data_IF_974552954554
#
_entry.id   IF_974552954554
#
_cell.length_a   1.000
_cell.length_b   1.000
_cell.length_c   1.000
_cell.angle_alpha   90.00
_cell.angle_beta   90.00
_cell.angle_gamma   90.00
#
_symmetry.space_group_name_H-M   'P 1'
#
loop_
_entity.id
_entity.type
_entity.pdbx_description
1 polymer ?
#
# COMPACT_ATOMS: atom_id res chain seq x y z
N UNK A 1 13.09 0.37 12.91
CA UNK A 1 13.99 1.92 12.79
C UNK A 1 13.87 2.38 11.15
N UNK A 2 13.76 3.67 11.13
CA UNK A 2 13.75 4.43 9.98
C UNK A 2 15.03 4.04 9.23
N UNK A 3 14.59 4.43 7.77
CA UNK A 3 15.88 4.17 7.43
C UNK A 3 16.12 5.43 7.17
N UNK A 4 17.99 5.53 6.50
CA UNK A 4 18.78 6.37 6.39
C UNK A 4 18.27 7.32 5.25
N UNK A 5 18.71 8.47 4.88
CA UNK A 5 18.19 9.44 3.24
C UNK A 5 18.99 8.40 2.19
N UNK A 6 19.86 7.90 2.77
CA UNK A 6 20.82 7.18 1.27
C UNK A 6 19.80 5.64 1.03
N UNK A 7 19.77 4.99 2.09
CA UNK A 7 18.69 4.12 1.85
C UNK A 7 17.03 4.23 1.67
N UNK A 8 16.78 5.36 1.94
CA UNK A 8 15.25 6.15 1.03
C UNK A 8 15.46 6.16 0.06
N UNK A 9 16.45 6.57 -0.70
CA UNK A 9 17.01 7.05 -1.56
C UNK A 9 17.14 5.71 -2.62
N UNK A 10 17.75 5.15 -2.05
CA UNK A 10 18.29 3.45 -3.05
C UNK A 10 16.89 2.71 -3.04
N UNK A 11 15.74 2.67 -1.83
CA UNK A 11 14.96 2.21 -2.14
C UNK A 11 13.95 2.71 -3.14
N UNK A 12 13.50 3.91 -3.23
CA UNK A 12 13.40 4.65 -3.89
C UNK A 12 13.89 4.03 -5.62
N UNK A 13 14.72 4.53 -5.74
CA UNK A 13 15.81 4.06 -6.95
C UNK A 13 15.76 2.38 -7.29
N UNK A 14 15.57 1.93 -6.65
CA UNK A 14 15.21 0.24 -7.26
C UNK A 14 13.88 0.05 -7.30
N UNK A 15 12.92 0.82 -6.86
CA UNK A 15 11.30 0.80 -7.12
C UNK A 15 11.13 1.25 -8.53
N UNK A 16 11.48 2.14 -8.82
CA UNK A 16 11.54 2.70 -9.82
C UNK A 16 12.00 2.20 -11.16
N UNK A 17 12.86 1.38 -10.89
CA UNK A 17 13.55 0.76 -11.59
C UNK A 17 12.99 -0.65 -12.01
N UNK A 18 12.45 -1.28 -11.21
CA UNK A 18 11.90 -2.37 -11.12
C UNK A 18 10.34 -2.49 -11.93
N UNK A 19 9.96 -0.88 -11.48
CA UNK A 19 8.49 -0.73 -12.17
C UNK A 19 8.63 -0.63 -13.86
N UNK A 20 9.42 0.18 -13.99
CA UNK A 20 9.81 0.50 -15.65
C UNK A 20 10.54 -0.89 -15.89
N UNK A 21 11.27 -1.85 -15.87
CA UNK A 21 11.71 -3.71 -16.39
C UNK A 21 10.28 -3.55 -16.46
N UNK A 22 9.25 -3.44 -15.66
CA UNK A 22 7.93 -4.60 -15.52
C UNK A 22 7.38 -4.10 -16.80
N UNK A 23 6.89 -2.52 -16.38
CA UNK A 23 6.15 -2.28 -17.98
C UNK A 23 7.04 -2.74 -19.33
N UNK A 24 8.18 -2.20 -19.56
CA UNK A 24 9.04 -2.64 -20.66
C UNK A 24 8.59 -4.36 -20.96
N UNK A 25 8.64 -5.36 -20.08
CA UNK A 25 8.29 -6.43 -20.11
C UNK A 25 6.79 -6.95 -20.34
N UNK A 26 5.96 -5.75 -20.74
CA UNK A 26 4.95 -5.92 -20.48
C UNK A 26 3.57 -6.39 -19.60
N UNK A 27 4.45 -6.32 -18.52
CA UNK A 27 3.79 -7.07 -17.02
C UNK A 27 2.35 -6.38 -17.04
N UNK A 28 1.39 -6.77 -16.59
CA UNK A 28 -0.10 -5.79 -16.36
C UNK A 28 -0.46 -6.50 -15.08
N UNK A 29 -0.91 -5.22 -14.06
CA UNK A 29 -1.00 -5.79 -12.79
C UNK A 29 -2.58 -6.31 -13.03
N UNK A 30 -3.15 -7.46 -12.06
CA UNK A 30 -4.30 -7.47 -12.20
C UNK A 30 -5.54 -6.81 -11.72
N UNK A 31 -6.80 -6.63 -12.66
CA UNK A 31 -7.71 -5.90 -12.58
C UNK A 31 -8.32 -5.81 -11.09
N UNK A 32 -8.56 -6.41 -10.16
CA UNK A 32 -8.40 -5.94 -8.67
C UNK A 32 -7.68 -5.14 -8.26
N UNK A 33 -6.24 -5.20 -8.75
CA UNK A 33 -5.36 -4.33 -7.80
C UNK A 33 -5.72 -3.03 -9.19
N UNK A 34 -5.70 -2.65 -10.34
CA UNK A 34 -6.54 -1.68 -11.01
C UNK A 34 -7.64 -1.46 -10.65
N UNK A 35 -8.14 -1.57 -10.12
CA UNK A 35 -9.69 -1.05 -9.86
C UNK A 35 -9.65 0.06 -8.49
N UNK A 36 -8.27 -0.07 -8.05
CA UNK A 36 -8.30 0.48 -6.77
C UNK A 36 -6.83 1.24 -6.66
N UNK A 37 -5.96 1.31 -7.68
CA UNK A 37 -5.05 2.04 -7.93
C UNK A 37 -4.83 1.93 -9.38
N UNK A 38 -3.61 3.21 -9.62
CA UNK A 38 -3.44 3.62 -11.11
C UNK A 38 -2.10 2.47 -11.42
N UNK A 39 -2.39 2.43 -12.88
CA UNK A 39 -1.25 1.76 -13.11
C UNK A 39 0.13 1.34 -12.47
N UNK A 40 0.70 2.25 -12.44
CA UNK A 40 1.84 2.79 -11.87
C UNK A 40 2.23 2.10 -10.25
N UNK A 41 1.08 2.50 -9.87
CA UNK A 41 0.68 2.24 -7.95
C UNK A 41 0.56 0.56 -8.10
N UNK A 42 -0.28 0.26 -8.80
CA UNK A 42 0.10 -1.44 -8.81
C UNK A 42 0.71 -2.44 -9.48
N UNK A 43 1.64 -1.39 -10.11
CA UNK A 43 3.13 -2.55 -10.38
C UNK A 43 4.10 -2.22 -9.18
N UNK A 44 3.83 -0.73 -8.48
CA UNK A 44 4.67 -0.62 -7.40
C UNK A 44 4.35 -1.97 -6.29
N UNK A 45 2.81 -2.23 -6.18
CA UNK A 45 2.69 -2.95 -4.77
C UNK A 45 3.10 -4.59 -5.84
N UNK A 46 3.00 -5.25 -7.13
CA UNK A 46 3.42 -6.66 -7.28
C UNK A 46 4.83 -6.41 -7.34
N UNK A 47 5.79 -5.36 -7.22
CA UNK A 47 7.40 -5.51 -7.28
C UNK A 47 7.21 -5.81 -6.25
N UNK A 48 6.69 -4.96 -5.24
CA UNK A 48 7.50 -5.10 -3.60
C UNK A 48 6.58 -6.41 -2.93
N UNK A 49 5.75 -6.99 -3.75
CA UNK A 49 4.67 -8.51 -2.86
C UNK A 49 3.94 -9.09 -4.29
N UNK A 50 4.80 -9.91 -4.71
CA UNK A 50 4.17 -10.36 -6.12
C UNK A 50 2.49 -10.99 -5.82
N UNK A 51 2.73 -11.47 -4.91
CA UNK A 51 1.32 -11.98 -4.50
C UNK A 51 0.33 -11.46 -3.98
N UNK A 52 0.04 -10.37 -3.85
CA UNK A 52 -0.29 -9.50 -3.33
C UNK A 52 -1.78 -9.28 -4.73
N UNK A 53 -2.88 -9.37 -3.98
CA UNK A 53 -4.46 -9.49 -4.42
C UNK A 53 -4.98 -8.55 -4.12
N UNK A 54 -5.58 -8.05 -2.69
CA UNK A 54 -6.23 -6.64 -2.90
C UNK A 54 -5.54 -6.06 -1.32
N UNK A 55 -5.10 -4.56 -1.82
CA UNK A 55 -4.46 -3.92 -0.76
C UNK A 55 -5.25 -2.94 -0.62
N UNK A 56 -4.99 -2.52 0.85
CA UNK A 56 -5.70 -1.08 1.34
C UNK A 56 -5.02 -0.82 2.35
N UNK A 57 -4.94 0.79 2.75
CA UNK A 57 -4.37 1.37 3.84
C UNK A 57 -5.02 0.76 4.99
N UNK A 58 -4.49 0.82 6.31
CA UNK A 58 -4.42 0.59 7.57
C UNK A 58 -6.53 0.97 7.71
N UNK A 59 -6.52 2.13 7.71
CA UNK A 59 -7.37 2.92 8.23
C UNK A 59 -8.96 2.06 7.31
N UNK A 60 -8.49 2.02 6.29
CA UNK A 60 -9.64 0.93 5.07
C UNK A 60 -10.00 -0.63 5.13
N UNK A 61 -8.74 -1.06 5.86
CA UNK A 61 -9.21 -2.60 6.31
C UNK A 61 -9.54 -2.70 7.66
N UNK A 62 -9.37 -1.69 8.70
CA UNK A 62 -10.29 -1.32 9.51
C UNK A 62 -11.85 -1.12 9.37
N UNK A 63 -12.36 0.51 8.02
CA UNK A 63 -13.69 0.22 8.13
C UNK A 63 -13.96 -0.61 7.11
N UNK A 64 -13.48 -1.62 6.62
CA UNK A 64 -13.82 -3.10 5.78
C UNK A 64 -13.93 -3.94 7.14
N UNK A 65 -14.05 -4.01 8.51
CA UNK A 65 -14.04 -5.03 8.97
C UNK A 65 -12.91 -6.18 9.50
N UNK A 66 -11.71 -5.42 8.64
CA UNK A 66 -10.39 -6.68 8.95
C UNK A 66 -9.22 -5.59 9.88
N UNK A 67 -8.55 -5.72 10.52
CA UNK A 67 -7.65 -6.00 10.79
C UNK A 67 -6.07 -6.29 10.49
N UNK A 68 -5.07 -5.26 9.76
CA UNK A 68 -3.68 -5.25 9.83
C UNK A 68 -2.93 -6.16 11.32
N UNK A 69 -2.36 -7.43 10.84
CA UNK A 69 -1.34 -8.01 11.59
C UNK A 69 -0.60 -7.52 11.62
N UNK A 70 -0.25 -7.69 13.39
CA UNK A 70 0.63 -7.17 14.25
C UNK A 70 2.32 -7.60 13.37
N UNK A 71 3.19 -6.57 13.07
CA UNK A 71 4.37 -6.71 11.97
C UNK A 71 4.37 -6.84 10.54
N UNK A 72 3.72 -7.03 10.05
CA UNK A 72 3.02 -6.68 8.84
C UNK A 72 3.52 -5.66 8.14
N UNK A 73 4.24 -5.94 7.26
CA UNK A 73 4.95 -4.81 6.38
C UNK A 73 4.37 -3.92 5.32
N UNK A 74 4.31 -2.68 5.79
CA UNK A 74 3.35 -2.16 4.65
C UNK A 74 4.36 -1.73 3.01
N UNK A 75 3.56 -1.79 2.31
CA UNK A 75 3.42 -1.33 0.61
C UNK A 75 3.78 -0.13 0.11
N UNK A 76 4.79 0.22 0.00
CA UNK A 76 4.54 1.44 -0.44
C UNK A 76 4.02 2.20 -1.71
N UNK A 77 3.70 2.75 -1.67
CA UNK A 77 2.87 3.51 -3.19
C UNK A 77 2.86 4.66 -2.94
N UNK A 78 2.98 5.92 -4.37
CA UNK A 78 3.04 7.18 -4.52
C UNK A 78 1.94 7.74 -4.29
N UNK A 79 1.00 8.73 -4.04
CA UNK A 79 -0.23 9.65 -4.00
C UNK A 79 0.20 10.93 -4.06
N UNK A 80 -0.40 11.07 -5.14
CA UNK A 80 -0.36 12.47 -5.53
C UNK A 80 -1.31 13.69 -4.44
N UNK A 81 -0.66 14.62 -4.08
CA UNK A 81 -0.73 15.23 -3.35
C UNK A 81 -1.02 16.91 -3.26
N UNK A 82 -1.20 17.37 -5.20
CA UNK A 82 -1.82 18.76 -6.20
C UNK A 82 0.06 18.99 -6.82
N UNK A 83 -0.28 20.32 -6.34
CA UNK A 83 1.06 20.57 -7.23
C UNK A 83 2.10 21.77 -6.45
N UNK A 84 3.30 22.11 -6.40
CA UNK A 84 4.24 23.07 -5.61
C UNK A 84 3.47 24.70 -6.58
N UNK A 85 4.19 25.48 -6.00
CA UNK A 85 4.34 27.18 -6.48
C UNK A 85 4.60 26.90 -7.83
N UNK A 86 5.16 26.06 -8.29
CA UNK A 86 5.53 26.12 -9.75
C UNK A 86 5.03 25.23 -11.26
N UNK A 87 3.74 24.66 -10.14
CA UNK A 87 2.69 23.94 -11.09
C UNK A 87 3.26 22.44 -11.05
N UNK A 88 4.41 22.01 -10.26
CA UNK A 88 4.75 20.40 -10.31
C UNK A 88 4.18 19.51 -9.49
N UNK A 89 4.34 18.45 -9.57
CA UNK A 89 3.56 17.07 -9.22
C UNK A 89 4.11 17.29 -7.64
N UNK A 90 3.79 17.44 -6.49
CA UNK A 90 3.61 16.91 -5.41
C UNK A 90 3.24 15.32 -4.99
N UNK A 91 4.02 14.09 -4.27
CA UNK A 91 3.66 13.46 -4.27
C UNK A 91 4.20 13.07 -2.79
N UNK A 92 3.41 11.65 -1.97
CA UNK A 92 3.61 11.40 -0.66
C UNK A 92 3.62 10.15 -0.29
N UNK A 93 4.46 9.31 -0.03
CA UNK A 93 4.51 7.93 0.13
C UNK A 93 3.58 8.06 1.13
N UNK A 94 3.00 6.82 0.96
CA UNK A 94 1.34 5.89 1.51
C UNK A 94 2.26 4.54 1.87
N UNK A 95 1.03 4.11 2.53
CA UNK A 95 1.37 2.90 2.66
C UNK A 95 0.35 1.91 2.54
N UNK A 96 -0.11 0.57 1.69
CA UNK A 96 -0.84 -0.16 1.80
C UNK A 96 -0.85 -1.88 2.37
N UNK A 97 -1.60 -2.65 2.46
CA UNK A 97 -1.39 -3.84 3.23
C UNK A 97 -2.07 -5.15 2.41
N UNK A 98 -1.81 -6.05 2.28
CA UNK A 98 -2.62 -6.99 1.24
C UNK A 98 -3.27 -7.39 2.30
N UNK A 99 -4.39 -8.37 1.62
CA UNK A 99 -5.27 -9.02 2.83
C UNK A 99 -4.93 -9.95 3.18
N UNK A 100 -3.61 -10.74 2.18
CA UNK A 100 -3.13 -11.93 3.09
C UNK A 100 -2.26 -11.35 4.54
N UNK A 101 -2.24 -9.79 4.86
CA UNK A 101 -1.86 -9.49 6.34
C UNK A 101 -3.12 -9.10 6.74
N UNK A 102 -3.68 -9.22 6.73
CA UNK A 102 -5.09 -8.75 7.72
C UNK A 102 -5.90 -9.83 8.04
N UNK A 103 -6.68 -9.78 9.39
CA UNK A 103 -7.57 -10.81 9.42
C UNK A 103 -9.14 -10.07 9.78
N UNK A 104 -9.99 -11.00 9.80
CA UNK A 104 -11.10 -9.93 10.30
C UNK A 104 -11.53 -9.65 11.44
N UNK A 105 -11.95 -8.46 11.98
CA UNK A 105 -11.84 -8.14 13.15
C UNK A 105 -12.59 -8.99 14.07
N UNK A 106 -12.32 -9.59 15.21
CA UNK A 106 -12.51 -10.44 15.35
C UNK A 106 -13.48 -10.48 16.73
N UNK A 107 -14.18 -11.21 16.68
CA UNK A 107 -15.58 -11.17 18.36
C UNK A 107 -15.08 -11.41 19.43
N UNK A 108 -13.83 -12.30 19.16
CA UNK A 108 -12.66 -13.04 20.32
C UNK A 108 -12.18 -11.70 21.11
N UNK A 109 -12.03 -10.61 20.49
CA UNK A 109 -11.55 -9.28 21.14
C UNK A 109 -12.38 -8.14 21.65
N UNK A 110 -12.08 -8.24 23.14
CA UNK A 110 -13.27 -7.46 24.13
C UNK A 110 -12.97 -5.79 23.50
N UNK A 111 -11.99 -5.52 22.95
CA UNK A 111 -11.57 -4.01 23.26
C UNK A 111 -12.49 -4.25 21.50
N UNK A 112 -12.70 -4.55 20.71
CA UNK A 112 -12.93 -4.27 19.42
C UNK A 112 -14.47 -4.64 19.47
N UNK A 113 -15.48 -5.42 20.04
CA UNK A 113 -16.47 -5.54 20.50
C UNK A 113 -16.97 -4.29 21.25
N UNK A 114 -16.10 -3.87 21.70
CA UNK A 114 -16.60 -2.64 22.61
C UNK A 114 -16.77 -1.58 21.55
N UNK A 115 -15.62 -1.35 20.64
CA UNK A 115 -15.77 -0.26 19.81
C UNK A 115 -16.67 -1.02 18.75
N UNK A 116 -17.53 -1.81 18.03
CA UNK A 116 -17.80 -1.86 17.32
C UNK A 116 -19.60 -1.63 18.12
N UNK A 117 -19.81 -2.23 19.10
CA UNK A 117 -21.09 -2.08 20.13
C UNK A 117 -21.37 -0.85 20.72
N UNK A 118 -20.68 -0.47 21.24
CA UNK A 118 -20.42 0.71 21.90
C UNK A 118 -19.97 2.10 21.36
N UNK A 119 -19.98 2.33 20.33
CA UNK A 119 -19.45 3.47 19.30
C UNK A 119 -21.11 4.63 19.47
#
# INVERSE_FOLDING_TARGET
MSRSKEEKAQFIANLRAGVKSMEEQGVKAPSNLLDSFSPSNALMILFQRPSATQCAGFHAWKSAGRAVRKGAKGIAILVPLGVDDESKPIFSWRYVFDISDTEPLSETSPKLARELVGA
#
